data_IF_424854168049
#
_entry.id   IF_424854168049
#
_cell.length_a   1.000
_cell.length_b   1.000
_cell.length_c   1.000
_cell.angle_alpha   90.00
_cell.angle_beta   90.00
_cell.angle_gamma   90.00
#
_symmetry.space_group_name_H-M   'P 1'
#
loop_
_entity.id
_entity.type
_entity.pdbx_description
1 polymer ?
#
# COMPACT_ATOMS: atom_id res chain seq x y z
N UNK A 1 -33.03 18.74 -0.91
CA UNK A 1 -31.42 19.12 -1.50
C UNK A 1 -30.30 18.08 -1.38
N UNK A 2 -30.15 16.87 -2.32
CA UNK A 2 -29.59 15.42 -1.41
C UNK A 2 -28.60 16.04 -2.41
N UNK A 3 -27.37 15.02 -1.88
CA UNK A 3 -26.21 14.99 -2.97
C UNK A 3 -26.37 14.30 -3.97
N UNK A 4 -27.42 13.16 -3.94
CA UNK A 4 -27.87 12.11 -4.80
C UNK A 4 -29.21 12.32 -5.47
N UNK A 5 -29.69 13.58 -5.40
CA UNK A 5 -30.86 14.26 -6.10
C UNK A 5 -30.04 14.39 -7.96
N UNK A 6 -29.93 13.53 -8.47
CA UNK A 6 -29.16 13.34 -9.94
C UNK A 6 -30.25 13.94 -10.62
N UNK A 7 -30.08 15.26 -11.92
CA UNK A 7 -30.81 15.24 -13.53
C UNK A 7 -31.69 13.47 -13.11
N UNK A 8 -32.93 14.07 -13.78
CA UNK A 8 -33.76 12.99 -14.07
C UNK A 8 -33.51 12.91 -15.52
N UNK A 9 -33.40 11.08 -15.53
CA UNK A 9 -33.00 11.39 -17.37
C UNK A 9 -33.67 12.16 -18.23
N UNK A 10 -33.25 12.42 -19.31
CA UNK A 10 -33.91 12.66 -19.97
C UNK A 10 -34.37 11.88 -21.34
N UNK A 11 -35.17 12.27 -22.39
CA UNK A 11 -35.45 11.27 -23.36
C UNK A 11 -34.75 10.87 -23.97
N UNK A 12 -33.18 12.26 -24.45
CA UNK A 12 -32.47 11.91 -25.43
C UNK A 12 -31.33 11.65 -24.88
N UNK A 13 -31.04 11.14 -23.17
CA UNK A 13 -30.01 10.53 -22.53
C UNK A 13 -29.47 9.09 -23.10
N UNK A 14 -28.02 9.21 -23.80
CA UNK A 14 -27.64 7.90 -24.21
C UNK A 14 -27.92 6.76 -23.11
N UNK A 15 -28.41 6.07 -22.95
CA UNK A 15 -27.74 4.73 -21.96
C UNK A 15 -26.56 4.07 -22.46
N UNK A 16 -25.80 3.71 -21.45
CA UNK A 16 -24.71 3.01 -21.63
C UNK A 16 -24.35 1.97 -20.16
N UNK A 17 -24.17 0.74 -20.51
CA UNK A 17 -23.81 -0.44 -19.85
C UNK A 17 -23.06 0.00 -19.03
N UNK A 18 -22.99 -0.31 -17.60
CA UNK A 18 -21.62 0.15 -16.84
C UNK A 18 -20.61 -0.64 -16.96
N UNK A 19 -20.25 -1.59 -18.17
CA UNK A 19 -19.22 -1.81 -18.39
C UNK A 19 -18.30 -0.74 -19.52
N UNK A 20 -19.32 -0.02 -20.06
CA UNK A 20 -19.09 0.68 -21.14
C UNK A 20 -18.46 2.16 -20.56
N UNK A 21 -18.97 2.16 -19.30
CA UNK A 21 -19.24 3.30 -18.56
C UNK A 21 -17.62 3.34 -17.49
N UNK A 22 -17.46 1.77 -16.79
CA UNK A 22 -15.86 1.78 -16.19
C UNK A 22 -15.16 1.61 -17.11
N UNK A 23 -14.95 1.25 -18.38
CA UNK A 23 -13.74 1.08 -19.51
C UNK A 23 -13.51 2.57 -19.75
N UNK A 24 -14.72 3.66 -19.86
CA UNK A 24 -14.20 4.74 -20.20
C UNK A 24 -13.62 5.70 -19.19
N UNK A 25 -13.76 5.41 -18.28
CA UNK A 25 -13.23 5.92 -16.59
C UNK A 25 -11.76 5.21 -16.70
N UNK A 26 -11.74 4.22 -16.89
CA UNK A 26 -10.39 3.36 -16.79
C UNK A 26 -9.45 3.92 -18.03
N UNK A 27 -9.86 4.73 -18.94
CA UNK A 27 -8.86 4.77 -20.43
C UNK A 27 -8.37 6.61 -19.78
N UNK A 28 -9.06 7.29 -19.42
CA UNK A 28 -8.53 8.58 -18.58
C UNK A 28 -7.15 7.98 -17.26
N UNK A 29 -7.25 7.26 -16.76
CA UNK A 29 -6.04 7.33 -15.80
C UNK A 29 -4.77 6.23 -16.71
N UNK A 30 -5.06 6.26 -18.01
CA UNK A 30 -3.64 5.52 -19.03
C UNK A 30 -2.81 6.41 -18.87
N UNK A 31 -3.08 7.91 -19.03
CA UNK A 31 -2.13 9.54 -19.23
C UNK A 31 -1.47 9.13 -17.65
N UNK A 32 -1.97 8.96 -16.36
CA UNK A 32 -1.39 8.29 -14.95
C UNK A 32 -0.46 7.38 -15.20
N UNK A 33 -0.63 5.76 -15.96
CA UNK A 33 -0.08 5.05 -15.82
C UNK A 33 0.69 4.55 -14.67
N UNK A 34 2.11 4.89 -15.34
CA UNK A 34 3.31 5.08 -14.67
C UNK A 34 2.99 5.71 -13.13
N UNK A 35 2.24 6.81 -13.04
CA UNK A 35 2.72 7.40 -11.72
C UNK A 35 1.77 6.52 -10.82
N UNK A 36 0.64 5.74 -11.47
CA UNK A 36 -0.11 4.84 -10.32
C UNK A 36 0.71 3.73 -10.35
N UNK A 37 1.47 2.82 -11.39
CA UNK A 37 2.24 1.91 -11.03
C UNK A 37 3.05 1.95 -10.05
N UNK A 38 3.94 3.27 -9.80
CA UNK A 38 4.85 3.33 -8.88
C UNK A 38 4.08 3.95 -7.46
N UNK A 39 3.37 3.94 -7.60
CA UNK A 39 2.12 4.10 -6.08
C UNK A 39 2.40 2.22 -6.12
N UNK A 40 1.48 1.80 -7.03
CA UNK A 40 1.31 0.01 -6.77
C UNK A 40 2.55 -0.59 -6.50
N UNK A 41 3.78 -0.20 -6.60
CA UNK A 41 4.78 -1.07 -6.26
C UNK A 41 5.59 -0.80 -4.93
N UNK A 42 5.56 1.18 -4.27
CA UNK A 42 5.59 1.52 -3.39
C UNK A 42 4.62 0.96 -2.27
N UNK A 43 3.53 0.65 -2.33
CA UNK A 43 2.45 -0.21 -1.42
C UNK A 43 3.19 -1.31 -1.32
N UNK A 44 3.03 -2.23 -2.60
CA UNK A 44 3.20 -3.44 -1.99
C UNK A 44 4.74 -3.94 -1.23
N UNK A 45 5.88 -3.16 -1.58
CA UNK A 45 6.77 -3.16 -0.95
C UNK A 45 7.13 -2.69 0.14
N UNK A 46 6.14 -1.80 0.43
CA UNK A 46 5.36 -1.29 2.20
C UNK A 46 4.95 -2.58 2.50
N UNK A 47 4.07 -3.30 2.00
CA UNK A 47 2.93 -4.45 2.77
C UNK A 47 4.28 -5.60 2.69
N UNK A 48 5.31 -5.57 1.78
CA UNK A 48 6.39 -6.77 2.59
C UNK A 48 7.36 -6.33 3.54
N UNK A 49 7.38 -4.82 3.53
CA UNK A 49 8.42 -4.32 5.45
C UNK A 49 7.42 -5.25 6.42
N UNK A 50 6.22 -4.51 6.50
CA UNK A 50 4.79 -4.81 7.46
C UNK A 50 4.74 -6.56 7.48
N UNK A 51 4.36 -6.92 6.65
CA UNK A 51 4.59 -8.02 6.77
C UNK A 51 6.15 -8.88 7.01
N UNK A 52 6.98 -8.44 7.33
CA UNK A 52 8.47 -9.02 7.97
C UNK A 52 8.48 -8.54 9.28
N UNK A 53 7.93 -7.39 10.21
CA UNK A 53 7.65 -6.94 11.16
C UNK A 53 7.17 -8.37 12.04
N UNK A 54 6.27 -9.04 11.89
CA UNK A 54 6.00 -10.07 13.08
C UNK A 54 6.51 -11.26 13.20
N UNK A 55 7.24 -11.59 12.17
CA UNK A 55 8.69 -12.24 11.76
C UNK A 55 9.74 -11.99 12.44
N UNK A 56 10.09 -11.04 12.42
CA UNK A 56 11.35 -10.50 12.51
C UNK A 56 11.20 -10.29 14.29
N UNK A 57 10.27 -10.27 14.51
CA UNK A 57 9.71 -10.30 16.14
C UNK A 57 9.71 -11.85 16.62
N UNK A 58 9.01 -12.39 16.44
CA UNK A 58 9.06 -14.01 16.35
C UNK A 58 10.63 -14.40 17.00
N UNK A 59 11.19 -14.22 16.13
CA UNK A 59 12.99 -14.63 15.89
C UNK A 59 13.73 -13.60 16.95
N UNK A 60 13.66 -12.23 17.60
CA UNK A 60 14.21 -11.69 18.59
C UNK A 60 13.64 -12.31 19.83
N UNK A 61 12.32 -12.65 20.09
CA UNK A 61 11.92 -13.56 21.26
C UNK A 61 12.49 -14.63 20.95
N UNK A 62 12.80 -15.50 20.51
CA UNK A 62 12.96 -16.76 20.27
C UNK A 62 14.66 -16.94 20.83
N UNK A 63 15.65 -15.83 19.87
CA UNK A 63 16.99 -15.38 20.38
C UNK A 63 17.54 -14.66 21.63
N UNK A 64 16.37 -13.93 22.38
CA UNK A 64 16.53 -13.01 23.61
C UNK A 64 16.12 -14.70 24.66
N UNK A 65 15.46 -15.32 24.52
CA UNK A 65 15.33 -16.44 25.53
C UNK A 65 16.18 -17.67 25.80
N UNK A 66 17.08 -18.16 24.51
CA UNK A 66 18.02 -19.02 24.21
C UNK A 66 19.35 -18.60 24.64
N UNK A 67 19.82 -17.85 24.25
CA UNK A 67 21.38 -17.32 24.57
C UNK A 67 20.99 -15.50 24.22
N UNK A 68 21.00 -14.86 25.10
CA UNK A 68 20.93 -13.39 24.99
C UNK A 68 22.73 -13.22 24.96
N UNK A 69 23.11 -12.07 23.46
CA UNK A 69 24.44 -12.21 23.43
C UNK A 69 24.37 -10.62 22.91
N UNK A 70 25.17 -9.60 23.38
CA UNK A 70 25.40 -7.78 22.42
C UNK A 70 25.40 -7.96 21.27
N UNK A 71 26.28 -8.88 20.33
CA UNK A 71 26.02 -9.14 18.84
C UNK A 71 24.69 -8.95 18.58
N UNK A 72 23.95 -10.45 18.73
CA UNK A 72 22.47 -10.17 18.72
C UNK A 72 21.39 -9.21 19.26
N UNK A 73 21.66 -8.63 19.94
CA UNK A 73 21.11 -7.72 20.43
C UNK A 73 21.33 -6.04 19.39
N UNK A 74 22.57 -5.92 19.18
CA UNK A 74 23.05 -5.03 17.84
C UNK A 74 22.19 -5.42 16.50
N UNK A 75 22.12 -6.49 16.33
CA UNK A 75 21.88 -7.32 14.93
C UNK A 75 20.14 -6.86 15.01
N UNK A 76 19.22 -7.27 16.08
CA UNK A 76 18.37 -7.02 16.43
C UNK A 76 17.68 -5.43 16.23
N UNK A 77 18.54 -4.90 17.18
CA UNK A 77 18.14 -3.34 17.05
C UNK A 77 18.32 -2.55 15.66
N UNK A 78 19.21 -3.05 14.81
CA UNK A 78 19.64 -1.99 13.77
C UNK A 78 18.71 -2.85 12.46
N UNK A 79 18.37 -4.38 12.62
CA UNK A 79 17.09 -4.48 11.98
C UNK A 79 15.83 -3.83 11.67
N UNK A 80 15.51 -3.74 13.22
CA UNK A 80 14.50 -2.57 13.92
C UNK A 80 14.62 -1.21 13.11
N UNK A 81 15.23 -1.13 13.30
CA UNK A 81 15.72 0.37 12.58
C UNK A 81 15.57 0.68 11.38
N UNK A 82 16.25 -0.31 10.74
CA UNK A 82 15.98 -0.75 9.32
C UNK A 82 14.76 -0.76 8.54
N UNK A 83 13.87 -1.30 9.22
CA UNK A 83 12.60 -1.55 9.19
C UNK A 83 11.53 -0.35 9.55
N UNK A 84 11.82 0.38 10.43
CA UNK A 84 11.31 1.58 10.36
C UNK A 84 11.72 2.71 9.70
N UNK A 85 12.92 2.98 9.38
CA UNK A 85 13.38 3.69 8.48
C UNK A 85 12.87 3.49 7.33
N UNK A 86 12.82 1.83 6.75
CA UNK A 86 12.16 1.71 5.81
C UNK A 86 10.40 1.96 5.42
N UNK A 87 9.92 1.52 6.78
CA UNK A 87 8.46 1.97 6.17
C UNK A 87 8.10 3.27 6.38
N UNK A 88 8.58 4.29 6.93
CA UNK A 88 8.89 5.97 6.85
C UNK A 88 9.42 6.27 5.93
N UNK A 89 10.22 5.80 5.05
CA UNK A 89 10.41 6.12 3.89
C UNK A 89 9.53 6.08 2.89
N UNK A 90 9.24 4.59 2.34
CA UNK A 90 8.13 4.30 1.80
C UNK A 90 7.06 4.77 1.80
N UNK A 91 6.39 4.98 2.69
CA UNK A 91 5.34 5.96 3.20
C UNK A 91 5.26 7.59 2.64
N UNK A 92 6.62 7.92 2.89
CA UNK A 92 6.68 9.11 2.52
C UNK A 92 6.75 9.67 0.90
N UNK A 93 7.14 9.02 0.20
CA UNK A 93 7.51 8.41 -1.04
C UNK A 93 6.12 8.02 -1.96
N UNK A 94 5.02 7.24 -1.13
CA UNK A 94 4.30 6.75 -1.59
C UNK A 94 3.09 8.25 -1.99
#
# INVERSE_FOLDING_TARGET
>A
MGFFAGLNPEKYDRQYSDRVLARRIASYFKSQAVRLSIVAILVVALSGINAALPVLVGRVVDLLGARPSLNVIWLIGLAMLGIGVGTWGFNWAR
#
